data_IF_618387513762
#
_entry.id   IF_618387513762
#
_cell.length_a   1.000
_cell.length_b   1.000
_cell.length_c   1.000
_cell.angle_alpha   90.00
_cell.angle_beta   90.00
_cell.angle_gamma   90.00
#
_symmetry.space_group_name_H-M   'P 1'
#
loop_
_entity.id
_entity.type
_entity.pdbx_description
1 polymer ?
#
# COMPACT_ATOMS: atom_id res chain seq x y z
N UNK A 1 -6.83 13.01 0.87
CA UNK A 1 -7.25 11.99 1.38
C UNK A 1 -6.52 11.30 2.39
N UNK A 2 -7.38 11.19 3.61
CA UNK A 2 -6.38 10.86 4.78
C UNK A 2 -6.73 8.99 4.84
N UNK A 3 -5.14 8.38 4.46
CA UNK A 3 -5.15 7.24 4.15
C UNK A 3 -5.17 6.34 5.58
N UNK A 4 -5.47 7.20 6.64
CA UNK A 4 -5.48 6.49 7.54
C UNK A 4 -7.00 6.13 8.31
N UNK A 5 -7.56 6.83 7.48
CA UNK A 5 -9.12 6.15 7.98
C UNK A 5 -9.41 5.61 7.06
N UNK A 6 -8.72 4.48 6.03
CA UNK A 6 -9.06 3.52 5.29
C UNK A 6 -8.56 2.29 5.62
N UNK A 7 -7.54 2.09 6.70
CA UNK A 7 -6.92 0.87 7.46
C UNK A 7 -7.42 0.59 8.68
N UNK A 8 -7.83 -0.51 8.27
CA UNK A 8 -8.34 -1.05 9.73
C UNK A 8 -7.24 -1.72 10.74
N UNK A 9 -7.47 -1.25 11.96
CA UNK A 9 -6.50 -1.71 13.23
C UNK A 9 -7.02 -2.96 13.61
N UNK A 10 -5.82 -3.91 14.03
CA UNK A 10 -6.40 -5.01 14.85
C UNK A 10 -5.14 -5.64 15.91
N UNK A 11 -5.79 -4.84 16.96
CA UNK A 11 -4.83 -5.40 17.83
C UNK A 11 -5.18 -6.49 18.12
N UNK A 12 -3.88 -6.97 19.36
CA UNK A 12 -3.20 -8.67 19.74
C UNK A 12 -3.11 -9.52 18.23
N UNK A 13 -2.81 -8.87 17.33
CA UNK A 13 -3.17 -9.79 16.34
C UNK A 13 -1.70 -10.11 15.24
N UNK A 14 -1.05 -11.18 15.04
CA UNK A 14 -1.48 -12.96 15.46
C UNK A 14 -0.58 -13.13 16.22
N UNK A 15 -0.23 -12.22 17.59
CA UNK A 15 -0.19 -12.63 19.13
C UNK A 15 0.03 -11.36 19.77
N UNK A 16 -0.53 -11.32 20.83
CA UNK A 16 -0.53 -10.30 22.13
C UNK A 16 0.85 -9.08 21.57
N UNK A 17 0.32 -7.72 21.83
CA UNK A 17 1.37 -6.71 21.57
C UNK A 17 1.48 -6.31 20.60
N UNK A 18 0.46 -7.16 19.51
CA UNK A 18 0.78 -6.60 17.86
C UNK A 18 -0.05 -5.46 17.71
N UNK A 19 -0.09 -4.09 16.97
CA UNK A 19 -1.33 -3.55 16.43
C UNK A 19 -1.06 -3.95 14.72
N UNK A 20 -1.94 -4.69 14.29
CA UNK A 20 -1.51 -5.34 12.73
C UNK A 20 -2.65 -4.07 11.97
N UNK A 21 -2.16 -3.57 10.52
CA UNK A 21 -2.51 -2.65 10.21
C UNK A 21 -2.82 -3.52 8.80
N UNK A 22 -4.45 -3.81 9.17
CA UNK A 22 -5.14 -4.50 7.67
C UNK A 22 -5.09 -3.42 6.56
N UNK A 23 -4.44 -3.17 5.78
CA UNK A 23 -4.62 -2.53 4.41
C UNK A 23 -5.60 -3.37 3.53
N UNK A 24 -5.94 -3.94 3.47
CA UNK A 24 -7.51 -4.55 2.57
C UNK A 24 -8.37 -4.15 2.48
N UNK A 25 -8.60 -3.03 3.55
CA UNK A 25 -9.89 -2.24 3.75
C UNK A 25 -9.63 -0.73 2.80
N UNK A 26 -8.84 -0.38 2.68
CA UNK A 26 -8.17 0.22 1.76
C UNK A 26 -7.76 -0.13 0.34
N UNK A 27 -7.11 -1.12 0.01
CA UNK A 27 -7.31 -1.89 -1.45
C UNK A 27 -8.45 -2.37 -1.83
N UNK A 28 -9.68 -2.79 -0.86
CA UNK A 28 -11.28 -2.92 -1.58
C UNK A 28 -11.73 -1.14 -1.93
N UNK A 29 -10.85 -0.07 -1.26
CA UNK A 29 -11.64 1.28 -1.57
C UNK A 29 -10.89 1.48 -3.28
N UNK A 30 -11.82 1.84 -4.13
CA UNK A 30 -11.12 1.53 -5.19
C UNK A 30 -10.46 3.29 -5.67
N UNK A 31 -10.85 4.04 -4.64
CA UNK A 31 -10.82 5.35 -4.77
C UNK A 31 -9.55 5.53 -4.09
N UNK A 32 -9.20 5.14 -2.67
CA UNK A 32 -8.52 5.17 -1.91
C UNK A 32 -7.35 4.48 -2.11
N UNK A 33 -7.49 3.58 -2.73
CA UNK A 33 -6.41 2.25 -3.69
C UNK A 33 -5.62 3.42 -4.82
N UNK A 34 -6.37 3.88 -5.53
CA UNK A 34 -5.63 4.42 -6.43
C UNK A 34 -5.12 5.81 -6.14
N UNK A 35 -5.88 6.93 -5.39
CA UNK A 35 -5.00 7.92 -4.43
C UNK A 35 -4.03 7.11 -3.71
N UNK A 36 -3.72 5.92 -2.94
CA UNK A 36 -2.50 5.72 -2.57
C UNK A 36 -1.55 5.38 -3.63
N UNK A 37 -1.69 4.63 -4.95
CA UNK A 37 -0.45 4.62 -5.98
C UNK A 37 -0.54 5.53 -6.74
N UNK A 38 -0.89 6.60 -6.88
CA UNK A 38 -0.66 8.01 -7.70
C UNK A 38 0.55 8.24 -6.90
N UNK A 39 0.29 8.40 -5.42
CA UNK A 39 0.99 8.86 -4.47
C UNK A 39 2.21 8.48 -4.45
N UNK A 40 2.64 7.30 -4.26
CA UNK A 40 3.63 6.07 -5.20
C UNK A 40 4.56 6.72 -6.41
N UNK A 41 3.57 6.49 -6.77
CA UNK A 41 4.36 7.11 -8.93
C UNK A 41 4.40 8.22 -8.16
N UNK A 42 4.01 9.54 -8.25
CA UNK A 42 4.46 10.76 -7.97
C UNK A 42 5.53 10.81 -6.87
N UNK A 43 6.01 10.04 -6.02
CA UNK A 43 7.06 9.84 -5.23
C UNK A 43 8.22 9.19 -5.96
N UNK A 44 8.02 8.52 -6.65
CA UNK A 44 9.19 7.65 -8.04
C UNK A 44 8.95 8.60 -8.79
N UNK A 45 8.89 9.36 -9.87
CA UNK A 45 8.95 10.18 -11.41
C UNK A 45 10.40 10.46 -11.48
N UNK A 46 11.23 11.35 -10.37
CA UNK A 46 12.29 12.20 -9.84
C UNK A 46 13.61 11.05 -9.80
N UNK A 47 13.53 9.60 -9.39
CA UNK A 47 14.28 9.13 -8.54
C UNK A 47 15.06 8.06 -9.54
N UNK A 48 14.69 7.78 -10.72
CA UNK A 48 15.41 7.06 -11.76
C UNK A 48 15.51 5.98 -11.13
N UNK A 49 14.27 5.15 -10.94
CA UNK A 49 13.88 3.63 -10.30
C UNK A 49 14.24 3.07 -11.14
N UNK A 50 15.15 2.08 -11.52
CA UNK A 50 15.33 1.11 -12.48
C UNK A 50 14.67 -0.77 -12.06
N UNK A 51 14.19 -0.39 -10.95
CA UNK A 51 13.70 -1.73 -10.53
C UNK A 51 12.65 -1.65 -9.05
N UNK A 52 11.42 -2.25 -9.32
CA UNK A 52 10.03 -2.03 -8.23
C UNK A 52 10.92 -3.63 -7.78
N UNK A 53 10.92 -3.74 -6.71
CA UNK A 53 10.77 -4.98 -5.72
C UNK A 53 9.71 -5.13 -4.49
N UNK A 54 8.78 -5.87 -4.97
CA UNK A 54 7.48 -6.50 -4.05
C UNK A 54 7.71 -7.63 -3.07
N UNK A 55 7.96 -7.03 -1.64
CA UNK A 55 8.24 -8.67 -1.44
C UNK A 55 7.04 -9.52 -0.97
N UNK A 56 6.95 -10.75 -0.97
CA UNK A 56 5.51 -11.41 -0.86
C UNK A 56 4.37 -10.94 -2.03
N UNK A 57 3.78 -11.77 -1.51
CA UNK A 57 2.12 -12.12 -1.70
C UNK A 57 1.33 -10.17 -1.65
N UNK A 58 1.30 -9.87 -0.92
CA UNK A 58 0.94 -8.90 -0.50
C UNK A 58 1.73 -7.11 -1.07
N UNK A 59 3.10 -7.38 -0.67
CA UNK A 59 3.77 -6.68 -1.84
C UNK A 59 3.63 -6.41 -2.96
N UNK A 60 3.13 -7.88 -3.89
CA UNK A 60 2.73 -7.27 -5.10
C UNK A 60 1.44 -6.70 -5.64
N UNK A 61 0.09 -6.80 -4.79
CA UNK A 61 -1.28 -5.79 -5.04
C UNK A 61 -0.82 -4.37 -5.29
N UNK A 62 0.55 -4.19 -4.08
CA UNK A 62 0.61 -2.66 -4.86
C UNK A 62 1.71 -2.48 -6.24
N UNK A 63 2.94 -3.46 -6.17
CA UNK A 63 3.75 -3.18 -6.82
C UNK A 63 3.58 -3.18 -8.54
N UNK A 64 2.47 -4.37 -8.64
CA UNK A 64 2.11 -4.73 -10.23
C UNK A 64 1.20 -3.42 -10.49
N UNK A 65 0.97 -2.37 -9.72
CA UNK A 65 0.22 -1.24 -10.52
C UNK A 65 1.46 -0.20 -10.50
N UNK A 66 2.24 -0.07 -10.04
CA UNK A 66 3.32 1.19 -10.30
C UNK A 66 4.26 0.38 -12.24
N UNK A 67 2.93 1.10 -13.06
CA UNK A 67 3.76 1.15 -13.72
C UNK A 67 4.93 2.19 -14.32
N UNK A 68 5.62 2.49 -14.40
CA UNK A 68 7.01 3.58 -14.56
C UNK A 68 7.37 3.39 -16.54
N UNK A 69 7.03 4.22 -16.90
CA UNK A 69 7.52 4.61 -18.34
C UNK A 69 8.68 5.04 -18.48
#
# INVERSE_FOLDING_TARGET
MNLMEKIRIIEDFPKKGISFKDVTTLIKDGEAFRYAVDKMIEYAKDKNIDLVVGPEARGFVLVLQLHMD
#
